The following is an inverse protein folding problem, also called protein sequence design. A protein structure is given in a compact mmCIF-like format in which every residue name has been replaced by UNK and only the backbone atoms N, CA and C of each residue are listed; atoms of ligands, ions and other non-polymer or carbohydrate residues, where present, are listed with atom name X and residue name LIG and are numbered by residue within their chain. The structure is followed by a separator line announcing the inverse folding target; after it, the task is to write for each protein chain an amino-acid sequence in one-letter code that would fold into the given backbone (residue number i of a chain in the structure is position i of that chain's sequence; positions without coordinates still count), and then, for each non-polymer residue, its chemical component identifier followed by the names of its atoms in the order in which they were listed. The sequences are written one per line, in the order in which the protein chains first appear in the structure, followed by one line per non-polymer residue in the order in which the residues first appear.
data_IF_691188002979
#
_entry.id   IF_691188002979
#
_cell.length_a   1.000
_cell.length_b   1.000
_cell.length_c   1.000
_cell.angle_alpha   90.00
_cell.angle_beta   90.00
_cell.angle_gamma   90.00
#
_symmetry.space_group_name_H-M   'P 1'
#
loop_
_entity.id
_entity.type
_entity.pdbx_description
1 polymer ?
#
# COMPACT_ATOMS: atom_id res chain seq x y z
N UNK A 1 -66.78 5.94 -19.96
CA UNK A 1 -66.40 5.87 -21.21
C UNK A 1 -65.45 5.13 -21.85
N UNK A 2 -64.84 3.74 -21.78
CA UNK A 2 -64.08 3.79 -23.21
C UNK A 2 -62.94 4.39 -23.32
N UNK A 3 -61.84 3.67 -23.67
CA UNK A 3 -61.82 2.57 -24.44
C UNK A 3 -60.17 2.16 -23.97
N UNK A 4 -59.64 0.90 -23.57
CA UNK A 4 -59.11 -0.31 -24.55
C UNK A 4 -57.72 0.43 -25.50
N UNK A 5 -56.78 -0.28 -25.17
CA UNK A 5 -56.13 -0.99 -26.42
C UNK A 5 -54.47 -0.92 -25.57
N UNK A 6 -53.77 -1.81 -25.71
CA UNK A 6 -53.14 -2.58 -26.62
C UNK A 6 -51.46 -3.22 -26.22
N UNK A 7 -51.43 -4.81 -26.35
CA UNK A 7 -50.29 -4.87 -25.95
C UNK A 7 -49.10 -4.62 -27.12
N UNK A 8 -47.91 -4.38 -27.32
CA UNK A 8 -47.08 -4.74 -28.12
C UNK A 8 -45.82 -5.19 -27.47
N UNK A 9 -45.48 -6.27 -26.83
CA UNK A 9 -44.09 -7.13 -27.17
C UNK A 9 -43.26 -6.94 -27.76
N UNK A 10 -42.01 -6.39 -27.68
CA UNK A 10 -40.90 -6.20 -28.55
C UNK A 10 -39.80 -6.73 -28.18
N UNK A 11 -39.32 -7.95 -28.55
CA UNK A 11 -38.26 -8.55 -28.82
C UNK A 11 -37.13 -8.04 -28.89
N UNK A 12 -36.03 -7.32 -28.30
CA UNK A 12 -34.67 -6.51 -28.56
C UNK A 12 -33.41 -7.41 -28.76
N UNK A 13 -33.44 -7.51 -29.76
CA UNK A 13 -32.53 -8.94 -29.98
C UNK A 13 -30.77 -7.95 -29.44
N UNK A 14 -29.91 -8.54 -28.62
CA UNK A 14 -28.77 -7.70 -28.48
C UNK A 14 -27.70 -8.18 -29.60
N UNK A 15 -27.11 -6.99 -30.02
CA UNK A 15 -26.14 -7.29 -30.94
C UNK A 15 -24.65 -7.22 -30.74
N UNK A 16 -24.05 -8.28 -30.53
CA UNK A 16 -23.10 -9.20 -29.95
C UNK A 16 -21.69 -7.92 -30.71
N UNK A 17 -21.23 -6.89 -30.29
CA UNK A 17 -20.31 -6.47 -30.61
C UNK A 17 -18.91 -6.70 -30.44
N UNK A 18 -18.53 -7.54 -31.50
CA UNK A 18 -16.61 -8.06 -31.64
C UNK A 18 -15.94 -6.92 -31.90
N UNK A 19 -15.51 -6.15 -30.81
CA UNK A 19 -14.82 -5.12 -30.62
C UNK A 19 -13.26 -5.94 -31.36
N UNK A 20 -12.75 -5.35 -32.05
CA UNK A 20 -11.30 -6.06 -33.12
C UNK A 20 -10.50 -4.99 -31.93
N UNK A 21 -9.85 -5.95 -31.44
CA UNK A 21 -8.64 -5.07 -30.15
C UNK A 21 -7.48 -4.77 -31.80
N UNK A 22 -7.57 -3.51 -31.91
CA UNK A 22 -6.17 -3.51 -32.70
C UNK A 22 -5.18 -3.56 -31.73
N UNK A 23 -4.06 -4.18 -31.76
CA UNK A 23 -3.21 -4.47 -31.06
C UNK A 23 -1.88 -3.46 -31.64
N UNK A 24 -1.93 -2.42 -30.31
CA UNK A 24 -0.76 -1.10 -30.51
C UNK A 24 0.03 -2.16 -29.96
N UNK A 25 1.72 -2.15 -30.57
CA UNK A 25 2.51 -2.47 -29.98
C UNK A 25 3.27 -1.22 -29.12
N UNK A 26 3.07 -1.15 -28.14
CA UNK A 26 3.64 -0.28 -26.82
C UNK A 26 4.93 -1.63 -26.56
N UNK A 27 6.45 -0.53 -26.94
CA UNK A 27 7.60 -1.13 -26.22
C UNK A 27 7.48 -1.03 -24.84
N UNK A 28 7.25 -2.41 -24.02
CA UNK A 28 7.22 -2.63 -22.46
C UNK A 28 8.52 -1.99 -22.51
N UNK A 29 8.35 -1.02 -21.37
CA UNK A 29 9.41 -0.69 -20.56
C UNK A 29 10.39 -1.94 -19.52
N UNK A 30 11.33 -2.01 -19.24
CA UNK A 30 12.26 -3.01 -18.67
C UNK A 30 11.49 -3.37 -16.87
N UNK A 31 10.67 -3.65 -16.94
CA UNK A 31 9.67 -4.58 -15.34
C UNK A 31 10.52 -5.83 -15.52
N UNK A 32 10.88 -6.87 -15.03
CA UNK A 32 11.71 -7.73 -14.36
C UNK A 32 10.97 -8.48 -15.58
N UNK A 33 11.33 -8.67 -16.86
CA UNK A 33 10.61 -9.74 -17.74
C UNK A 33 10.63 -10.85 -17.69
N UNK A 34 9.05 -11.49 -17.30
CA UNK A 34 8.76 -13.01 -17.09
C UNK A 34 9.81 -13.61 -18.50
N UNK A 35 10.70 -14.24 -17.85
CA UNK A 35 11.68 -14.93 -18.99
C UNK A 35 10.91 -15.64 -19.96
N UNK A 36 11.62 -14.92 -21.44
CA UNK A 36 11.02 -15.47 -22.59
C UNK A 36 10.89 -17.14 -22.89
N UNK A 37 11.60 -17.86 -21.85
CA UNK A 37 11.75 -19.37 -21.55
C UNK A 37 10.43 -19.92 -20.54
N UNK A 38 9.33 -20.58 -21.01
CA UNK A 38 8.56 -20.61 -20.38
C UNK A 38 8.73 -21.92 -19.08
N UNK A 39 9.81 -22.42 -19.36
CA UNK A 39 9.69 -23.33 -18.29
C UNK A 39 10.68 -22.43 -16.77
N UNK A 40 11.47 -21.54 -17.38
CA UNK A 40 12.06 -20.26 -16.39
C UNK A 40 10.99 -19.29 -15.75
N UNK A 41 9.89 -18.93 -16.98
CA UNK A 41 9.07 -18.03 -16.33
C UNK A 41 7.98 -18.68 -15.34
N UNK A 42 7.86 -20.67 -15.29
CA UNK A 42 7.37 -21.55 -14.76
C UNK A 42 8.05 -21.43 -13.64
N UNK A 43 9.13 -21.49 -13.50
CA UNK A 43 9.92 -21.70 -12.00
C UNK A 43 9.85 -20.35 -11.15
N UNK A 44 9.97 -19.40 -11.77
CA UNK A 44 9.61 -17.91 -11.43
C UNK A 44 8.25 -17.62 -10.96
N UNK A 45 7.29 -17.89 -11.22
CA UNK A 45 5.36 -18.12 -10.60
C UNK A 45 5.65 -19.21 -9.23
N UNK A 46 6.27 -20.45 -8.91
CA UNK A 46 6.06 -21.45 -8.34
C UNK A 46 7.19 -20.97 -7.21
N UNK A 47 8.20 -20.28 -7.42
CA UNK A 47 9.02 -19.65 -6.58
C UNK A 47 8.33 -18.12 -5.73
N UNK A 48 7.61 -17.39 -6.44
CA UNK A 48 6.32 -16.54 -6.26
C UNK A 48 5.35 -17.28 -5.06
N UNK A 49 5.30 -17.73 -5.82
CA UNK A 49 4.13 -18.72 -4.82
C UNK A 49 4.48 -19.52 -3.47
N UNK A 50 5.66 -20.22 -3.92
CA UNK A 50 6.06 -20.88 -2.10
C UNK A 50 6.55 -19.87 -1.33
N UNK A 51 7.04 -18.63 -1.97
CA UNK A 51 7.34 -17.46 -1.03
C UNK A 51 5.85 -16.73 -0.36
N UNK A 52 5.17 -16.75 -1.09
CA UNK A 52 3.18 -15.95 -0.75
C UNK A 52 3.13 -17.45 0.37
N UNK A 53 3.22 -18.37 0.23
CA UNK A 53 2.78 -19.48 0.64
C UNK A 53 3.25 -19.59 2.12
N UNK A 54 4.53 -19.32 2.01
CA UNK A 54 5.55 -19.19 3.37
C UNK A 54 4.79 -18.09 3.82
N UNK A 55 5.16 -17.01 3.77
CA UNK A 55 4.54 -15.68 4.54
C UNK A 55 3.36 -15.97 4.71
N UNK A 56 2.05 -16.32 4.13
CA UNK A 56 1.05 -16.79 4.80
C UNK A 56 0.72 -18.02 6.13
N UNK A 57 1.36 -18.43 5.76
CA UNK A 57 2.16 -19.67 7.19
C UNK A 57 2.01 -19.06 8.03
N UNK A 58 3.81 -18.22 7.64
CA UNK A 58 4.07 -16.99 9.08
C UNK A 58 3.15 -16.31 9.26
N UNK A 59 2.06 -16.07 8.66
CA UNK A 59 1.39 -14.92 9.47
C UNK A 59 0.09 -15.46 10.14
N UNK A 60 0.16 -16.65 9.64
CA UNK A 60 -1.36 -17.55 10.59
C UNK A 60 -0.58 -18.16 11.38
N UNK A 61 0.43 -18.65 11.90
CA UNK A 61 1.34 -18.75 13.02
C UNK A 61 1.48 -17.56 14.38
N UNK A 62 1.15 -16.13 14.16
CA UNK A 62 1.62 -15.32 14.80
C UNK A 62 0.05 -15.27 15.35
N UNK A 63 0.18 -15.15 16.97
CA UNK A 63 -1.17 -15.33 17.22
C UNK A 63 -1.28 -13.75 17.34
N UNK A 64 -2.86 -13.50 16.97
CA UNK A 64 -2.81 -11.98 17.75
C UNK A 64 -2.74 -11.69 19.13
N UNK A 65 -2.00 -10.33 19.61
CA UNK A 65 -1.41 -9.33 20.55
C UNK A 65 -2.38 -8.27 20.91
N UNK A 66 -3.03 -7.92 21.77
CA UNK A 66 -3.27 -6.91 22.33
C UNK A 66 -2.03 -5.63 21.61
N UNK A 67 -2.91 -4.53 20.62
CA UNK A 67 -1.82 -3.51 20.48
C UNK A 67 -1.62 -2.75 21.31
N UNK A 68 -0.24 -2.18 21.33
CA UNK A 68 0.68 -0.92 22.61
C UNK A 68 -0.57 0.05 22.52
N UNK A 69 -0.12 0.62 23.53
CA UNK A 69 -0.99 2.28 23.86
C UNK A 69 -0.62 3.07 22.50
N UNK A 70 -1.45 4.23 21.88
CA UNK A 70 -0.84 4.92 20.87
C UNK A 70 -0.51 5.97 21.34
N UNK A 71 -0.31 5.94 22.91
CA UNK A 71 0.68 6.65 24.30
C UNK A 71 1.99 6.08 23.71
N UNK A 72 2.45 5.21 23.47
CA UNK A 72 3.62 4.74 23.68
C UNK A 72 4.11 4.99 22.37
N UNK A 73 3.14 5.15 21.11
CA UNK A 73 3.29 5.20 19.26
C UNK A 73 3.62 7.00 19.55
N UNK A 74 3.05 7.36 19.80
CA UNK A 74 2.83 8.96 19.53
C UNK A 74 4.58 9.17 19.68
N UNK A 75 5.72 8.93 20.73
CA UNK A 75 6.69 9.50 20.77
C UNK A 75 7.59 9.40 19.37
N UNK A 76 7.19 8.04 18.64
CA UNK A 76 7.75 7.25 17.40
C UNK A 76 7.73 8.17 16.78
N UNK A 77 6.52 9.09 16.34
CA UNK A 77 5.97 9.82 14.93
C UNK A 77 7.65 10.92 14.92
N UNK A 78 7.72 10.51 13.75
CA UNK A 78 9.24 11.61 13.29
C UNK A 78 8.82 13.48 13.79
N UNK A 79 10.31 14.26 14.21
CA UNK A 79 10.10 15.44 14.36
C UNK A 79 9.75 16.24 13.32
N UNK A 80 9.32 17.22 12.86
CA UNK A 80 9.12 18.01 11.79
C UNK A 80 11.03 18.09 10.84
N UNK A 81 10.86 17.70 9.26
CA UNK A 81 11.51 17.77 8.55
C UNK A 81 11.76 19.46 8.54
N UNK A 82 13.12 19.74 7.92
CA UNK A 82 13.66 21.32 7.72
C UNK A 82 12.57 21.97 6.80
N UNK A 83 11.71 22.88 7.38
CA UNK A 83 11.32 23.93 6.95
C UNK A 83 9.92 23.53 6.95
N UNK A 84 9.64 22.25 7.95
CA UNK A 84 8.41 22.02 8.08
C UNK A 84 7.48 22.60 9.73
N UNK A 85 6.55 22.60 9.55
CA UNK A 85 5.65 22.94 10.80
C UNK A 85 5.46 21.70 11.29
N UNK A 86 5.22 20.97 12.11
CA UNK A 86 4.21 19.61 12.90
C UNK A 86 2.74 20.49 12.98
N UNK A 87 1.97 19.43 12.97
CA UNK A 87 0.83 19.87 13.48
C UNK A 87 0.75 19.21 14.72
N UNK A 88 -0.32 18.73 15.93
CA UNK A 88 -0.78 18.37 17.06
C UNK A 88 -0.76 17.03 16.46
N UNK A 89 0.03 15.90 17.11
CA UNK A 89 -0.42 14.40 16.73
C UNK A 89 -1.81 14.10 16.90
N UNK A 90 -2.16 13.31 16.35
CA UNK A 90 -3.16 12.30 16.66
C UNK A 90 -3.36 10.99 17.24
N UNK A 91 -3.76 10.06 17.99
CA UNK A 91 -3.70 8.64 17.99
C UNK A 91 -5.02 8.36 19.13
N UNK A 92 -5.60 7.13 18.44
CA UNK A 92 -6.73 6.18 18.47
C UNK A 92 -6.05 4.73 18.86
N UNK A 93 -6.82 4.33 19.76
CA UNK A 93 -7.15 2.80 19.76
C UNK A 93 -8.57 2.25 19.28
N UNK A 94 -9.00 1.67 18.50
CA UNK A 94 -10.17 0.90 17.70
C UNK A 94 -10.19 -0.35 18.11
N UNK A 95 -11.32 -0.98 18.56
CA UNK A 95 -11.44 -2.22 18.26
C UNK A 95 -12.90 -2.69 18.14
N UNK A 96 -12.86 -3.34 16.78
CA UNK A 96 -14.05 -3.97 15.90
C UNK A 96 -13.88 -5.29 15.27
N UNK A 97 -14.97 -6.12 15.53
CA UNK A 97 -15.07 -7.13 14.76
C UNK A 97 -14.18 -8.35 15.58
N UNK A 98 -13.52 -8.24 17.02
CA UNK A 98 -12.49 -9.18 17.62
C UNK A 98 -11.51 -8.33 17.24
N UNK A 99 -11.22 -7.84 16.39
CA UNK A 99 -9.70 -7.10 16.56
C UNK A 99 -9.57 -5.68 17.03
N UNK A 100 -7.86 -5.66 17.60
CA UNK A 100 -8.08 -4.16 18.12
C UNK A 100 -6.33 -3.76 17.38
N UNK A 101 -6.33 -2.57 16.88
CA UNK A 101 -5.52 -1.34 16.43
C UNK A 101 -5.49 -0.40 17.24
N UNK A 102 -4.15 0.09 17.51
CA UNK A 102 -3.50 1.51 17.78
C UNK A 102 -3.00 2.06 16.87
N UNK A 103 -3.52 3.32 16.33
CA UNK A 103 -2.57 4.24 15.68
C UNK A 103 -1.86 5.52 16.28
N UNK A 104 -1.53 6.04 15.57
CA UNK A 104 -0.83 7.55 15.36
C UNK A 104 -0.41 8.18 14.27
N UNK A 105 -0.87 8.85 14.35
CA UNK A 105 -0.65 10.43 13.13
C UNK A 105 -0.12 11.52 12.95
N UNK A 106 0.74 12.06 12.34
CA UNK A 106 0.66 13.68 12.15
C UNK A 106 0.84 14.24 10.70
N UNK A 107 0.52 15.08 10.68
CA UNK A 107 0.36 16.12 9.61
C UNK A 107 1.99 16.93 9.74
N UNK A 108 2.60 17.93 8.83
CA UNK A 108 3.48 18.71 8.69
C UNK A 108 3.12 19.65 7.40
N UNK A 109 3.26 21.12 7.43
CA UNK A 109 3.18 21.76 6.50
C UNK A 109 4.06 22.59 6.26
N UNK A 110 4.45 22.92 4.54
CA UNK A 110 5.08 23.79 3.85
C UNK A 110 5.50 24.59 2.80
N UNK A 111 4.67 25.84 3.25
CA UNK A 111 3.96 26.25 2.41
C UNK A 111 2.93 25.16 1.53
N UNK A 112 3.11 25.24 0.57
CA UNK A 112 1.72 23.79 -0.57
C UNK A 112 1.99 23.01 -0.07
N UNK A 113 3.64 22.72 0.16
CA UNK A 113 3.59 21.39 0.89
C UNK A 113 2.91 20.26 2.07
N UNK A 114 2.69 19.10 2.01
CA UNK A 114 1.94 18.94 2.96
C UNK A 114 2.83 17.38 3.35
N UNK A 115 2.61 17.22 3.85
CA UNK A 115 3.71 15.46 4.67
C UNK A 115 2.77 15.14 5.41
N UNK A 116 2.30 13.32 5.44
CA UNK A 116 1.43 12.96 6.43
C UNK A 116 2.55 11.35 6.75
N UNK A 117 2.46 11.50 8.15
CA UNK A 117 3.15 10.65 8.65
C UNK A 117 2.20 9.11 9.83
N UNK A 118 1.85 8.04 9.63
CA UNK A 118 0.55 7.53 10.25
C UNK A 118 1.53 5.79 10.50
N UNK A 119 1.78 5.74 11.67
CA UNK A 119 2.13 4.23 12.55
C UNK A 119 1.08 3.74 13.10
N UNK A 120 0.69 2.10 12.64
CA UNK A 120 -0.37 1.52 12.80
C UNK A 120 0.18 0.23 13.32
N UNK A 121 -0.12 0.17 15.01
CA UNK A 121 -0.04 -1.18 15.09
C UNK A 121 -1.23 -2.38 14.72
N UNK A 122 -0.77 -3.14 13.95
CA UNK A 122 -1.81 -4.11 13.78
C UNK A 122 -1.87 -5.18 14.53
N UNK A 123 -1.24 -5.37 15.78
CA UNK A 123 -0.96 -6.63 16.92
C UNK A 123 -0.80 -7.70 16.24
N UNK A 124 -0.18 -8.09 14.96
CA UNK A 124 -0.37 -9.40 14.18
C UNK A 124 -1.22 -9.52 13.19
N UNK A 125 -2.61 -8.80 13.10
CA UNK A 125 -3.35 -8.90 12.87
C UNK A 125 -2.58 -9.23 11.05
N UNK A 126 -2.78 -10.81 10.55
CA UNK A 126 -2.14 -10.08 8.79
C UNK A 126 -2.98 -9.37 7.98
N UNK A 127 -4.65 -9.26 8.12
CA UNK A 127 -5.07 -8.25 7.26
C UNK A 127 -4.79 -6.90 7.14
N UNK A 128 -4.38 -6.60 8.32
CA UNK A 128 -3.80 -5.13 8.24
C UNK A 128 -2.47 -5.18 6.94
N UNK A 129 -1.91 -6.18 7.02
CA UNK A 129 -0.43 -6.37 6.14
C UNK A 129 -0.52 -7.13 4.68
N UNK A 130 -1.73 -7.49 4.52
CA UNK A 130 -1.30 -8.72 3.47
C UNK A 130 -1.70 -7.86 2.29
N UNK A 131 -2.33 -6.69 1.83
CA UNK A 131 -1.99 -5.79 0.94
C UNK A 131 -0.65 -5.21 0.70
N UNK A 132 -0.08 -4.85 1.59
CA UNK A 132 1.46 -4.42 1.60
C UNK A 132 2.40 -4.94 0.91
N UNK A 133 2.03 -6.74 1.47
CA UNK A 133 2.69 -7.99 1.36
C UNK A 133 2.53 -8.02 0.02
N UNK A 134 1.43 -8.34 -0.47
CA UNK A 134 1.34 -8.72 -1.71
C UNK A 134 1.49 -7.70 -2.92
N UNK A 135 1.28 -6.28 -2.77
CA UNK A 135 1.56 -5.35 -3.36
C UNK A 135 3.06 -5.42 -3.57
N UNK A 136 3.98 -5.34 -2.30
CA UNK A 136 5.28 -5.56 -2.21
C UNK A 136 5.95 -6.58 -3.40
N UNK A 137 5.05 -7.80 -3.83
CA UNK A 137 5.65 -8.48 -4.95
C UNK A 137 5.61 -7.54 -6.33
N UNK A 138 5.01 -6.04 -6.85
CA UNK A 138 4.86 -5.93 -7.60
C UNK A 138 5.39 -4.86 -8.17
N UNK A 139 5.65 -4.60 -9.12
CA UNK A 139 6.49 -3.38 -10.00
C UNK A 139 5.97 -2.93 -11.20
N UNK A 140 5.40 -1.60 -11.24
CA UNK A 140 4.54 -0.96 -12.88
C UNK A 140 5.69 0.10 -12.61
N UNK A 141 6.26 0.57 -13.32
CA UNK A 141 7.01 2.01 -14.34
C UNK A 141 6.43 2.29 -15.19
N UNK A 142 6.16 3.79 -15.53
CA UNK A 142 5.35 4.44 -16.88
C UNK A 142 6.01 6.18 -16.56
N UNK A 143 5.92 6.54 -17.87
CA UNK A 143 6.38 7.91 -18.34
C UNK A 143 5.41 8.81 -16.91
N UNK A 144 4.43 8.52 -16.44
CA UNK A 144 3.32 9.36 -15.49
C UNK A 144 3.63 8.68 -13.76
N UNK A 145 4.70 7.87 -13.52
CA UNK A 145 5.24 6.93 -11.97
C UNK A 145 5.60 5.76 -12.53
N UNK A 146 5.50 5.74 -10.93
CA UNK A 146 5.64 4.21 -10.54
C UNK A 146 5.39 3.55 -9.52
N UNK A 147 4.67 2.48 -9.06
CA UNK A 147 4.53 1.67 -8.19
C UNK A 147 5.47 0.21 -8.08
N UNK A 148 6.47 -0.24 -6.80
CA UNK A 148 6.69 -0.39 -6.92
C UNK A 148 7.38 -1.24 -5.11
N UNK A 149 7.42 -2.48 -5.15
CA UNK A 149 7.92 -3.33 -3.99
C UNK A 149 9.19 -3.30 -3.42
N UNK A 150 9.43 -2.48 -2.53
CA UNK A 150 10.61 -2.54 -1.73
C UNK A 150 11.01 -3.40 -0.52
N UNK A 151 12.24 -3.51 0.03
CA UNK A 151 12.63 -3.69 1.02
C UNK A 151 13.56 -3.21 1.81
N UNK A 152 13.29 -2.24 3.00
CA UNK A 152 14.09 -1.16 3.61
C UNK A 152 14.18 -2.16 5.07
N UNK A 153 15.67 -2.39 5.22
CA UNK A 153 16.03 -2.97 6.33
C UNK A 153 15.38 -4.11 6.75
N UNK A 154 14.99 -5.25 6.18
CA UNK A 154 14.77 -6.45 5.69
C UNK A 154 12.82 -6.83 5.80
N UNK A 155 12.47 -5.23 6.11
CA UNK A 155 11.07 -4.85 6.02
C UNK A 155 10.10 -4.83 4.50
N UNK A 156 9.53 -5.84 4.08
CA UNK A 156 8.77 -5.49 2.91
C UNK A 156 7.57 -4.21 3.26
N UNK A 157 7.75 -3.37 1.63
CA UNK A 157 6.81 -1.88 2.03
C UNK A 157 6.46 -1.81 0.14
N UNK A 158 5.77 -0.98 -0.14
CA UNK A 158 5.40 -0.33 -1.74
C UNK A 158 5.48 0.87 -1.48
N UNK A 159 6.30 1.49 -2.72
CA UNK A 159 6.52 2.68 -2.81
C UNK A 159 5.81 3.20 -3.78
N UNK A 160 5.24 4.84 -3.94
CA UNK A 160 4.70 5.17 -5.00
C UNK A 160 5.00 6.56 -5.79
N UNK A 161 4.97 6.93 -6.54
CA UNK A 161 5.39 8.07 -7.22
C UNK A 161 4.38 8.48 -8.28
N UNK A 162 3.89 9.95 -8.32
CA UNK A 162 2.78 9.93 -9.22
C UNK A 162 3.34 11.32 -10.04
N UNK A 163 3.82 11.28 -10.97
CA UNK A 163 4.69 12.54 -11.90
C UNK A 163 3.85 13.56 -11.65
N UNK A 164 2.49 13.47 -12.36
CA UNK A 164 1.58 14.75 -12.29
C UNK A 164 1.26 15.57 -11.25
N UNK A 165 0.87 14.78 -10.01
CA UNK A 165 0.65 15.24 -8.85
C UNK A 165 1.94 15.95 -7.67
N UNK A 166 3.02 15.08 -8.57
CA UNK A 166 4.15 15.33 -7.37
C UNK A 166 3.77 14.51 -5.88
N UNK A 167 3.15 13.70 -5.95
CA UNK A 167 2.67 13.08 -4.74
C UNK A 167 3.72 11.18 -4.39
N UNK A 168 4.29 11.23 -3.60
CA UNK A 168 5.30 10.06 -3.05
C UNK A 168 4.35 9.53 -1.72
N UNK A 169 4.72 8.03 -1.79
CA UNK A 169 3.86 6.89 -0.58
C UNK A 169 4.61 5.98 -0.48
N UNK A 170 5.00 5.70 0.58
CA UNK A 170 5.95 5.00 1.11
C UNK A 170 5.13 4.35 2.43
N UNK A 171 5.17 3.09 2.12
CA UNK A 171 4.21 2.14 2.98
C UNK A 171 5.04 0.76 3.36
N UNK A 172 5.71 0.72 4.58
CA UNK A 172 6.04 -0.14 5.16
C UNK A 172 5.72 -1.10 6.00
N UNK A 173 6.41 -2.63 6.59
CA UNK A 173 5.82 -3.36 7.67
C UNK A 173 6.66 -3.24 8.43
N UNK A 174 7.10 -2.67 9.06
CA UNK A 174 8.15 -3.16 10.60
C UNK A 174 8.13 -4.20 11.60
N UNK A 175 8.81 -4.96 11.34
CA UNK A 175 8.79 -6.17 12.54
C UNK A 175 8.00 -7.00 12.59
N UNK A 176 7.03 -7.13 11.26
CA UNK A 176 6.14 -7.73 11.09
C UNK A 176 4.99 -7.79 11.69
N UNK A 177 4.75 -6.03 12.54
CA UNK A 177 3.39 -5.90 13.24
C UNK A 177 3.17 -4.50 13.13
N UNK A 178 4.15 -3.66 12.48
CA UNK A 178 3.60 -1.94 12.53
C UNK A 178 3.78 -1.58 11.08
N UNK A 179 2.49 -1.06 10.50
CA UNK A 179 2.46 -0.14 9.18
C UNK A 179 3.05 0.87 9.41
N UNK A 180 4.15 1.44 8.82
CA UNK A 180 4.48 2.96 8.55
C UNK A 180 3.85 3.45 7.43
N UNK A 181 3.41 4.56 7.47
CA UNK A 181 2.84 5.42 6.27
C UNK A 181 3.49 5.98 6.11
N UNK A 182 4.29 7.23 4.69
CA UNK A 182 4.76 8.75 4.16
C UNK A 182 4.06 8.93 3.28
N UNK A 183 3.46 9.80 3.02
CA UNK A 183 2.63 10.57 2.21
C UNK A 183 2.71 11.76 1.98
N UNK A 184 3.43 12.51 1.11
CA UNK A 184 3.84 13.50 0.92
C UNK A 184 3.52 13.95 -0.80
N UNK A 185 2.95 15.52 -0.65
CA UNK A 185 2.53 16.43 -1.99
C UNK A 185 2.67 17.85 -1.57
N UNK A 186 3.00 18.65 -2.52
CA UNK A 186 4.00 18.05 -3.59
C UNK A 186 5.73 17.82 -2.88
N UNK A 187 6.08 16.98 -3.34
CA UNK A 187 7.27 16.57 -2.92
C UNK A 187 8.15 15.61 -4.36
N UNK A 188 9.35 15.55 -3.91
CA UNK A 188 10.56 14.94 -4.62
C UNK A 188 10.42 13.47 -4.01
N UNK A 189 10.75 12.72 -5.52
CA UNK A 189 10.53 11.38 -5.34
C UNK A 189 11.28 10.36 -4.23
N UNK A 190 11.91 10.96 -3.38
CA UNK A 190 12.74 10.52 -2.85
C UNK A 190 12.77 10.84 -1.17
N UNK A 191 11.81 11.97 -1.03
CA UNK A 191 11.45 12.51 0.63
C UNK A 191 10.71 11.43 0.91
N UNK A 192 9.81 10.50 0.33
CA UNK A 192 9.06 9.81 1.40
C UNK A 192 10.46 9.16 2.35
N UNK A 193 10.99 8.39 1.54
CA UNK A 193 12.03 7.58 1.90
C UNK A 193 13.24 8.39 2.80
N UNK A 194 13.07 9.68 2.60
CA UNK A 194 13.79 10.69 3.53
C UNK A 194 13.20 10.82 4.99
N UNK A 195 12.30 11.32 4.88
CA UNK A 195 11.44 10.85 5.89
C UNK A 195 11.07 9.78 6.79
N UNK A 196 10.94 8.53 5.88
CA UNK A 196 10.75 6.91 6.88
C UNK A 196 11.86 6.74 7.89
N UNK A 197 13.21 7.25 6.98
CA UNK A 197 14.48 7.13 7.43
C UNK A 197 14.95 8.18 8.88
N UNK A 198 13.75 8.85 9.33
CA UNK A 198 13.62 9.51 10.45
C UNK A 198 12.50 8.79 11.85
N UNK A 199 11.88 7.78 11.07
CA UNK A 199 11.32 6.96 11.99
C UNK A 199 12.39 6.33 13.18
N UNK A 200 12.27 5.59 14.17
CA UNK A 200 13.06 4.82 14.79
C UNK A 200 12.07 3.81 14.62
N UNK A 201 12.73 2.89 13.78
CA UNK A 201 12.38 1.75 13.34
C UNK A 201 12.68 0.28 14.18
N UNK A 202 13.93 0.69 14.87
CA UNK A 202 14.27 -0.15 16.39
C UNK A 202 13.81 -0.40 17.27
N UNK A 203 13.52 1.16 17.61
CA UNK A 203 12.37 0.89 18.65
C UNK A 203 10.92 0.91 18.73
N UNK A 204 10.53 1.09 17.45
CA UNK A 204 9.27 0.76 16.82
C UNK A 204 9.29 -1.30 17.10
N UNK A 205 10.09 -2.10 16.16
CA UNK A 205 10.07 -3.25 16.45
C UNK A 205 10.03 -3.26 17.41
N UNK A 206 11.10 -3.03 18.49
CA UNK A 206 11.39 -3.65 20.07
C UNK A 206 9.95 -3.57 20.54
N UNK A 207 8.99 -2.96 20.28
CA UNK A 207 7.61 -2.85 21.34
C UNK A 207 6.91 -4.21 21.14
N UNK A 208 6.35 -4.76 22.92
CA UNK A 208 5.61 -5.57 22.48
C UNK A 208 3.98 -5.54 22.71
#
# INVERSE_FOLDING_TARGET
MKARGLRLAAAAALPLLLLAACARKEKAGEGKELSKNPVAAMGQISDAARKAADAAREASEMKPVDPVSFNALLPLLPAAPAGFTAEEPRGETTAAMGFKISEVERSYTKGEQRLHVKIVDGAYNSFVYAGVTMAAQFSHESTEGYEKGVTIDGSPGVEKWSQASRRGELVVVVGKRFLVSVDASPAEADFVRTVFGSVDRAKLASLK
#
